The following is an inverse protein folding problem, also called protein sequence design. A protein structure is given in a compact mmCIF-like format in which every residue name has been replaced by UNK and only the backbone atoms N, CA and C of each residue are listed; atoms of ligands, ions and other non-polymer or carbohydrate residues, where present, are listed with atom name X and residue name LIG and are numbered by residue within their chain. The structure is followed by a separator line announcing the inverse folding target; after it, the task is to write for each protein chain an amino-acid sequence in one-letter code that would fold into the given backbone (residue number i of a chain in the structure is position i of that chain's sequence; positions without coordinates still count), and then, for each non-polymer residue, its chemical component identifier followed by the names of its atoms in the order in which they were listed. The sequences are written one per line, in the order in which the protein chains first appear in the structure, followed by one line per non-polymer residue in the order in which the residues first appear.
data_IF_529749054467
#
_entry.id   IF_529749054467
#
_cell.length_a   1.000
_cell.length_b   1.000
_cell.length_c   1.000
_cell.angle_alpha   90.00
_cell.angle_beta   90.00
_cell.angle_gamma   90.00
#
_symmetry.space_group_name_H-M   'P 1'
#
loop_
_entity.id
_entity.type
_entity.pdbx_description
1 polymer ?
#
# COMPACT_ATOMS: atom_id res chain seq x y z
N UNK A 1 -25.49 2.93 -14.88
CA UNK A 1 -24.83 3.02 -13.22
C UNK A 1 -23.43 3.67 -13.97
N UNK A 2 -23.00 4.22 -13.83
CA UNK A 2 -21.39 5.31 -13.87
C UNK A 2 -20.56 4.17 -13.69
N UNK A 3 -19.99 3.07 -14.35
CA UNK A 3 -18.98 2.29 -13.54
C UNK A 3 -18.06 3.39 -12.95
N UNK A 4 -18.03 3.25 -11.48
CA UNK A 4 -16.85 4.13 -10.44
C UNK A 4 -15.76 3.22 -10.54
N UNK A 5 -14.48 4.06 -11.19
CA UNK A 5 -13.19 3.52 -10.90
C UNK A 5 -12.64 3.45 -9.83
N UNK A 6 -11.99 2.44 -9.46
CA UNK A 6 -11.54 2.15 -7.82
C UNK A 6 -9.77 2.36 -8.31
N UNK A 7 -9.70 3.25 -6.85
CA UNK A 7 -7.99 2.89 -6.72
C UNK A 7 -7.31 2.21 -5.66
N UNK A 8 -6.86 1.25 -5.66
CA UNK A 8 -6.13 0.30 -4.96
C UNK A 8 -4.87 0.74 -4.61
N UNK A 9 -4.06 0.55 -3.14
CA UNK A 9 -2.97 0.24 -2.63
C UNK A 9 -2.50 -1.07 -2.20
N UNK A 10 -1.82 -1.80 -2.43
CA UNK A 10 -0.58 -2.65 -2.22
C UNK A 10 -0.06 -2.77 -1.50
N UNK A 11 0.41 -3.34 -0.12
CA UNK A 11 1.53 -2.90 0.46
C UNK A 11 2.83 -4.11 0.00
N UNK A 12 3.85 -4.24 1.15
CA UNK A 12 5.41 -4.55 0.63
C UNK A 12 4.60 -6.26 0.13
N UNK A 13 5.64 -6.17 -1.10
CA UNK A 13 4.98 -7.99 -1.72
C UNK A 13 6.41 -8.56 -1.44
N UNK A 14 7.88 -8.13 -1.15
CA UNK A 14 8.98 -8.98 -0.42
C UNK A 14 8.79 -10.36 -1.60
N UNK A 15 9.12 -10.09 -2.98
CA UNK A 15 8.98 -11.75 -3.46
C UNK A 15 7.75 -12.53 -2.84
N UNK A 16 6.68 -12.18 -2.88
CA UNK A 16 5.51 -13.21 -2.48
C UNK A 16 4.56 -13.30 -3.87
N UNK A 17 5.28 -13.66 -5.17
CA UNK A 17 4.30 -13.25 -6.27
C UNK A 17 3.07 -14.20 -6.22
N UNK A 18 2.96 -15.21 -5.63
CA UNK A 18 1.86 -15.80 -5.71
C UNK A 18 0.48 -15.33 -4.60
N UNK A 19 1.00 -14.71 -3.65
CA UNK A 19 -0.24 -13.86 -2.71
C UNK A 19 -0.38 -12.50 -3.84
N UNK A 20 0.69 -11.83 -4.60
CA UNK A 20 0.15 -10.94 -5.32
C UNK A 20 -0.42 -11.37 -6.41
N UNK A 21 -0.42 -12.45 -7.19
CA UNK A 21 -1.13 -12.63 -8.35
C UNK A 21 -2.94 -13.18 -7.38
N UNK A 22 -3.26 -13.90 -6.70
CA UNK A 22 -4.38 -13.92 -5.63
C UNK A 22 -5.09 -12.82 -5.36
N UNK A 23 -4.35 -12.08 -5.35
CA UNK A 23 -4.65 -10.16 -4.25
C UNK A 23 -5.18 -9.38 -6.07
N UNK A 24 -4.73 -9.54 -7.02
CA UNK A 24 -4.87 -8.65 -7.80
C UNK A 24 -5.93 -10.04 -8.59
N UNK A 25 -6.06 -11.05 -9.33
CA UNK A 25 -6.86 -11.75 -10.18
C UNK A 25 -8.22 -11.78 -9.28
N UNK A 26 -7.73 -12.58 -8.07
CA UNK A 26 -8.70 -12.98 -7.13
C UNK A 26 -9.53 -12.31 -6.11
N UNK A 27 -9.12 -11.52 -5.72
CA UNK A 27 -9.48 -10.59 -4.74
C UNK A 27 -9.78 -9.04 -5.17
N UNK A 28 -9.37 -8.80 -6.17
CA UNK A 28 -9.39 -6.75 -6.62
C UNK A 28 -10.22 -7.03 -7.73
N UNK A 29 -9.33 -7.99 -8.39
CA UNK A 29 -10.36 -8.16 -10.06
C UNK A 29 -10.46 -6.69 -10.91
N UNK A 30 -9.12 -6.14 -11.50
CA UNK A 30 -8.92 -4.92 -11.72
C UNK A 30 -9.78 -4.65 -12.92
N UNK A 31 -10.32 -3.78 -13.41
CA UNK A 31 -10.86 -3.32 -14.61
C UNK A 31 -9.48 -2.35 -15.13
N UNK A 32 -10.01 -1.88 -16.24
CA UNK A 32 -9.08 -1.62 -17.51
C UNK A 32 -8.62 0.07 -17.42
N UNK A 33 -9.85 0.66 -16.03
CA UNK A 33 -9.43 2.21 -15.51
C UNK A 33 -9.39 2.36 -14.21
N UNK A 34 -9.09 0.91 -13.23
CA UNK A 34 -9.03 1.03 -12.07
C UNK A 34 -7.57 1.47 -12.02
N UNK A 35 -6.85 2.03 -10.78
CA UNK A 35 -5.52 2.23 -10.62
C UNK A 35 -4.73 1.00 -9.30
N UNK A 36 -4.17 1.31 -9.64
CA UNK A 36 -2.91 0.70 -8.50
C UNK A 36 -1.73 1.23 -7.85
N UNK A 37 -1.70 1.27 -6.47
CA UNK A 37 -0.59 2.00 -6.32
C UNK A 37 0.34 0.81 -6.03
N UNK A 38 1.59 0.89 -6.14
CA UNK A 38 2.39 -0.18 -5.10
C UNK A 38 3.60 0.55 -4.28
N UNK A 39 3.20 0.32 -3.03
CA UNK A 39 3.94 1.14 -1.95
C UNK A 39 5.63 1.04 -1.85
N UNK A 40 6.28 -0.03 -2.21
CA UNK A 40 7.59 -0.52 -2.35
C UNK A 40 8.14 -1.74 -2.09
N UNK A 41 9.42 -2.37 -1.57
CA UNK A 41 9.74 -3.68 -1.57
C UNK A 41 8.94 -4.79 -2.15
N UNK A 42 9.24 -4.55 -3.38
CA UNK A 42 8.92 -5.31 -4.02
C UNK A 42 9.67 -7.20 -3.64
N UNK A 43 11.14 -7.03 -4.05
CA UNK A 43 11.60 -7.95 -3.94
C UNK A 43 12.67 -8.32 -2.63
N UNK A 44 12.88 -9.72 -2.64
CA UNK A 44 13.98 -9.66 -1.52
C UNK A 44 13.02 -10.64 -0.37
N UNK A 45 13.76 -11.42 0.35
CA UNK A 45 13.31 -12.75 1.15
C UNK A 45 12.19 -13.82 0.89
N UNK A 46 11.28 -13.67 0.00
CA UNK A 46 10.42 -14.09 -0.67
C UNK A 46 10.98 -15.06 -1.72
N UNK A 47 10.74 -16.20 -2.72
CA UNK A 47 11.16 -17.64 -3.71
C UNK A 47 11.15 -16.60 -4.87
N UNK A 48 10.45 -15.73 -5.09
CA UNK A 48 9.77 -15.01 -6.38
C UNK A 48 9.39 -13.80 -6.75
N UNK A 49 11.06 -13.25 -6.28
CA UNK A 49 11.59 -12.19 -6.96
C UNK A 49 11.26 -11.70 -7.90
N UNK A 50 11.93 -12.66 -9.32
CA UNK A 50 11.82 -12.03 -10.67
C UNK A 50 10.43 -12.13 -11.42
N UNK A 51 9.53 -12.90 -10.57
CA UNK A 51 8.05 -13.26 -11.28
C UNK A 51 7.77 -11.47 -10.84
N UNK A 52 8.08 -11.42 -9.64
CA UNK A 52 7.33 -10.13 -9.13
C UNK A 52 7.30 -8.74 -10.19
N UNK A 53 9.04 -8.83 -10.28
CA UNK A 53 9.45 -7.88 -10.91
C UNK A 53 8.93 -7.80 -12.37
N UNK A 54 8.84 -9.14 -13.00
CA UNK A 54 8.33 -8.98 -14.63
C UNK A 54 6.83 -8.86 -15.00
N UNK A 55 5.90 -9.13 -13.78
CA UNK A 55 5.10 -8.93 -13.51
C UNK A 55 4.45 -7.51 -13.58
N UNK A 56 5.45 -6.51 -12.63
CA UNK A 56 5.17 -5.47 -12.05
C UNK A 56 5.90 -4.44 -13.86
N UNK A 57 6.68 -4.81 -13.94
CA UNK A 57 7.16 -4.56 -15.33
C UNK A 57 6.14 -4.39 -16.70
N UNK A 58 5.37 -5.53 -16.56
CA UNK A 58 4.76 -5.63 -17.70
C UNK A 58 3.48 -4.72 -17.33
N UNK A 59 2.90 -4.58 -16.15
CA UNK A 59 1.86 -3.90 -15.73
C UNK A 59 2.16 -2.46 -15.90
N UNK A 60 2.99 -1.39 -15.89
CA UNK A 60 3.48 -0.29 -15.88
C UNK A 60 3.53 0.05 -17.46
N UNK A 61 3.55 -0.51 -18.67
CA UNK A 61 4.06 -0.59 -19.64
C UNK A 61 2.30 -0.04 -20.21
N UNK A 62 1.58 -0.96 -19.47
CA UNK A 62 -0.15 -0.43 -19.71
C UNK A 62 -0.66 0.62 -19.17
N UNK A 63 -0.30 1.32 -18.29
CA UNK A 63 -0.33 2.51 -17.23
C UNK A 63 -0.45 3.95 -17.97
N UNK A 64 -1.30 4.49 -17.69
CA UNK A 64 -1.49 6.16 -17.96
C UNK A 64 -0.33 6.88 -17.30
N UNK A 65 0.37 7.65 -17.88
CA UNK A 65 1.34 8.25 -17.12
C UNK A 65 1.30 9.18 -15.97
N UNK A 66 -0.07 9.97 -15.83
CA UNK A 66 -0.16 10.51 -14.28
C UNK A 66 -1.96 10.40 -13.94
N UNK A 67 -2.02 10.55 -13.01
CA UNK A 67 -3.68 11.20 -12.28
C UNK A 67 -3.25 11.73 -10.76
N UNK A 68 -4.22 12.64 -10.62
CA UNK A 68 -4.61 12.89 -9.25
C UNK A 68 -5.84 12.27 -8.87
N UNK A 69 -5.63 11.65 -7.30
CA UNK A 69 -7.06 11.63 -6.60
C UNK A 69 -6.53 12.11 -5.29
N UNK A 70 -7.98 12.34 -5.41
CA UNK A 70 -8.44 13.22 -3.55
C UNK A 70 -7.16 13.80 -2.73
N UNK A 71 -7.64 13.66 -1.75
CA UNK A 71 -6.41 13.87 -0.60
C UNK A 71 -6.00 12.62 0.10
N UNK A 72 -5.42 11.31 -0.50
CA UNK A 72 -4.53 10.45 -0.09
C UNK A 72 -3.31 10.75 -0.40
N UNK A 73 -2.40 10.44 0.58
CA UNK A 73 -1.14 10.39 0.83
C UNK A 73 -0.41 8.90 0.57
N UNK A 74 -0.05 8.48 -0.62
CA UNK A 74 0.95 6.77 -0.97
C UNK A 74 1.83 7.33 -0.46
N UNK A 75 2.68 6.62 0.47
CA UNK A 75 4.24 6.10 0.35
C UNK A 75 4.85 5.37 1.35
N UNK A 76 5.94 4.80 0.89
CA UNK A 76 6.64 3.35 1.34
C UNK A 76 6.58 3.82 2.69
N UNK A 77 7.20 4.23 3.86
CA UNK A 77 7.70 4.33 5.33
C UNK A 77 6.58 5.72 6.17
N UNK A 78 6.75 6.58 5.31
CA UNK A 78 5.97 7.81 6.11
C UNK A 78 6.48 9.29 5.68
N UNK A 79 6.59 10.25 6.64
CA UNK A 79 6.74 11.39 6.43
C UNK A 79 8.02 12.36 7.71
N UNK A 80 8.32 13.20 7.10
CA UNK A 80 8.89 14.06 8.47
C UNK A 80 8.10 14.66 8.94
N UNK A 81 7.25 14.60 10.15
CA UNK A 81 6.30 15.32 11.37
C UNK A 81 6.46 16.32 11.16
N UNK A 82 8.35 16.73 11.71
CA UNK A 82 8.81 18.41 12.14
C UNK A 82 9.18 19.21 11.25
N UNK A 83 9.09 18.98 9.88
CA UNK A 83 9.53 19.72 8.29
C UNK A 83 8.35 20.86 8.08
N UNK A 84 8.77 21.83 7.76
CA UNK A 84 7.53 22.58 7.15
C UNK A 84 7.28 22.15 5.66
N UNK A 85 7.90 21.71 4.97
CA UNK A 85 7.25 21.01 3.62
C UNK A 85 7.71 19.06 4.28
N UNK A 86 6.93 18.28 5.06
CA UNK A 86 6.90 16.63 5.04
C UNK A 86 7.46 16.10 3.62
N UNK A 87 7.03 16.90 2.22
CA UNK A 87 7.33 16.12 1.04
C UNK A 87 8.35 16.27 0.49
N UNK A 88 9.59 16.92 1.25
CA UNK A 88 10.87 17.38 0.89
C UNK A 88 12.34 16.15 1.57
N UNK A 89 11.62 15.40 2.30
CA UNK A 89 12.63 14.92 2.85
C UNK A 89 12.50 13.04 3.03
N UNK A 90 13.16 13.01 1.71
CA UNK A 90 12.76 11.71 1.05
C UNK A 90 13.34 10.47 2.20
N UNK A 91 14.61 10.80 3.02
CA UNK A 91 14.92 9.61 3.69
C UNK A 91 13.60 9.05 4.82
N UNK A 92 12.73 10.23 5.39
CA UNK A 92 11.49 10.05 6.42
C UNK A 92 10.78 8.72 5.02
N UNK A 93 10.57 9.67 3.96
CA UNK A 93 10.00 8.60 3.24
C UNK A 93 10.22 7.31 3.08
N UNK A 94 11.49 7.07 2.79
CA UNK A 94 11.72 5.74 2.85
C UNK A 94 12.15 5.05 3.99
N UNK A 95 12.46 5.64 5.13
CA UNK A 95 12.90 4.75 6.50
C UNK A 95 11.97 4.98 7.54
N UNK A 96 11.29 5.74 7.77
CA UNK A 96 10.80 6.56 8.96
C UNK A 96 8.93 6.45 9.03
N UNK A 97 8.61 5.95 10.11
CA UNK A 97 7.64 5.69 10.08
C UNK A 97 6.62 5.54 11.11
N UNK A 98 5.48 6.43 11.31
CA UNK A 98 4.90 7.02 12.51
C UNK A 98 3.34 6.82 12.36
N UNK A 99 2.67 6.35 13.73
CA UNK A 99 1.34 6.08 13.45
C UNK A 99 0.36 7.05 14.07
N UNK A 100 1.00 8.74 13.90
CA UNK A 100 0.54 10.00 13.95
C UNK A 100 1.31 10.76 13.60
N UNK A 101 0.43 11.99 12.99
CA UNK A 101 1.30 13.31 12.56
C UNK A 101 0.78 15.20 13.45
N UNK A 102 1.70 15.31 14.19
CA UNK A 102 1.35 16.72 14.53
C UNK A 102 1.28 17.69 13.08
N UNK A 103 1.54 17.85 12.25
CA UNK A 103 2.33 18.70 10.86
C UNK A 103 0.86 18.77 10.33
N UNK A 104 0.77 20.13 10.38
CA UNK A 104 -0.29 21.01 9.30
C UNK A 104 -0.24 20.31 8.23
N UNK A 105 0.76 20.58 7.61
CA UNK A 105 -0.14 19.82 6.40
C UNK A 105 -0.20 18.78 5.76
N UNK A 106 -0.13 17.84 6.75
CA UNK A 106 -0.69 16.75 6.65
C UNK A 106 -2.46 16.74 7.18
N UNK A 107 -2.33 17.46 7.89
CA UNK A 107 -4.01 17.53 9.10
C UNK A 107 -5.04 16.98 7.85
N UNK A 108 -5.21 17.17 6.84
CA UNK A 108 -6.31 17.18 6.18
C UNK A 108 -5.93 15.57 5.05
N UNK A 109 -4.71 14.77 5.66
CA UNK A 109 -4.41 14.02 4.33
C UNK A 109 -4.60 12.24 5.12
N UNK A 110 -5.00 11.84 4.38
CA UNK A 110 -5.20 10.14 4.83
C UNK A 110 -3.97 9.49 4.28
N UNK A 111 -2.65 9.19 5.25
CA UNK A 111 -1.68 8.36 4.86
C UNK A 111 -2.10 6.44 4.69
N UNK A 112 -1.55 6.39 3.50
CA UNK A 112 -1.72 4.71 3.34
C UNK A 112 -0.53 4.79 3.20
N UNK A 113 0.69 3.99 3.94
CA UNK A 113 1.82 3.49 3.98
C UNK A 113 2.56 1.80 4.23
N UNK A 114 3.55 1.58 3.95
CA UNK A 114 4.06 -0.15 4.61
C UNK A 114 5.35 0.23 5.07
N UNK A 115 6.65 -0.46 4.68
CA UNK A 115 8.00 -0.66 5.62
C UNK A 115 8.15 -1.47 6.52
N UNK A 116 7.40 -1.06 7.35
CA UNK A 116 7.12 -2.01 8.76
C UNK A 116 6.14 -2.95 8.94
N UNK A 117 5.90 -4.59 9.07
CA UNK A 117 5.02 -4.86 9.39
C UNK A 117 4.12 -4.88 10.48
N UNK A 118 2.94 -4.82 10.13
CA UNK A 118 2.05 -4.82 11.59
C UNK A 118 1.04 -6.24 11.39
N UNK A 119 0.92 -6.46 12.56
CA UNK A 119 -0.33 -7.19 12.36
C UNK A 119 -1.29 -7.35 11.66
N UNK A 120 -1.82 -8.34 10.76
CA UNK A 120 -3.12 -8.27 10.81
C UNK A 120 -4.57 -7.66 11.09
N UNK A 121 -4.76 -8.23 12.39
CA UNK A 121 -5.98 -7.51 12.95
C UNK A 121 -5.79 -5.91 13.34
N UNK A 122 -4.20 -4.90 13.47
CA UNK A 122 -3.62 -3.76 13.83
C UNK A 122 -4.20 -3.26 12.46
N UNK A 123 -4.12 -4.26 11.23
CA UNK A 123 -4.15 -2.94 10.05
C UNK A 123 -5.95 -3.12 9.74
N UNK A 124 -6.85 -4.26 10.37
CA UNK A 124 -8.13 -4.47 9.70
C UNK A 124 -8.54 -3.20 11.30
N UNK A 125 -8.22 -3.30 12.40
CA UNK A 125 -8.80 -2.20 13.46
C UNK A 125 -8.61 -1.27 12.84
N UNK A 126 -7.37 -0.24 12.11
CA UNK A 126 -7.11 0.98 11.78
C UNK A 126 -7.71 1.54 10.64
N UNK A 127 -8.17 0.18 9.38
CA UNK A 127 -9.19 0.76 8.83
C UNK A 127 -10.62 0.85 8.76
N UNK A 128 -10.81 0.01 9.85
CA UNK A 128 -12.53 0.19 10.25
C UNK A 128 -12.67 1.53 11.10
N UNK A 129 -11.63 1.73 11.73
CA UNK A 129 -11.76 3.39 13.02
C UNK A 129 -11.36 4.53 11.54
N UNK A 130 -10.75 3.82 10.79
CA UNK A 130 -10.94 5.34 9.31
C UNK A 130 -9.89 6.20 9.91
N UNK A 131 -8.77 5.43 10.41
CA UNK A 131 -7.94 6.22 11.19
C UNK A 131 -7.04 6.89 9.86
N UNK A 132 -6.31 8.35 10.12
CA UNK A 132 -6.11 8.83 9.00
C UNK A 132 -4.40 8.14 8.52
N UNK A 133 -3.64 7.59 9.50
CA UNK A 133 -2.62 6.77 9.23
C UNK A 133 -2.84 5.34 8.77
N UNK A 134 -2.54 4.65 8.32
CA UNK A 134 -2.81 3.30 7.61
C UNK A 134 -1.62 2.45 7.12
N UNK A 135 -1.12 1.41 7.65
CA UNK A 135 -0.21 0.75 7.73
C UNK A 135 -0.57 -0.54 6.81
N UNK A 136 -0.84 -0.56 5.83
CA UNK A 136 -0.91 -2.13 5.52
C UNK A 136 0.30 -3.31 4.73
N UNK A 137 0.90 -2.80 4.90
CA UNK A 137 2.45 -3.89 5.25
C UNK A 137 1.51 -4.78 6.27
N UNK A 138 1.22 -5.53 6.40
CA UNK A 138 1.20 -7.06 7.22
C UNK A 138 1.91 -8.43 7.23
N UNK A 139 2.88 -8.00 6.97
CA UNK A 139 4.42 -9.03 6.19
C UNK A 139 3.59 -10.33 5.44
N UNK A 140 3.67 -10.12 4.22
CA UNK A 140 2.95 -11.01 3.12
C UNK A 140 4.45 -12.29 3.78
N UNK A 141 5.37 -12.01 3.59
CA UNK A 141 6.93 -13.04 3.76
C UNK A 141 6.77 -13.78 4.53
N UNK A 142 5.98 -13.21 5.66
CA UNK A 142 6.47 -13.95 7.16
C UNK A 142 5.16 -15.06 7.65
N UNK A 143 5.04 -16.23 6.50
CA UNK A 143 3.85 -16.83 6.52
C UNK A 143 3.23 -17.97 8.22
N UNK A 144 4.67 -18.20 8.31
CA UNK A 144 4.70 -18.54 9.40
C UNK A 144 4.51 -18.27 11.02
N UNK A 145 4.39 -16.68 10.87
CA UNK A 145 4.74 -16.05 12.05
C UNK A 145 2.94 -15.32 12.14
N UNK A 146 2.66 -15.85 13.48
CA UNK A 146 1.03 -16.07 14.00
C UNK A 146 0.99 -14.08 13.62
N UNK A 147 -0.12 -13.79 12.66
CA UNK A 147 -0.88 -12.81 12.71
C UNK A 147 -0.27 -12.17 11.64
N UNK A 148 0.79 -12.70 10.90
CA UNK A 148 1.49 -12.19 9.45
C UNK A 148 0.87 -13.24 8.40
N UNK A 149 1.70 -12.90 6.74
CA UNK A 149 1.82 -13.86 6.20
C UNK A 149 0.69 -13.91 5.12
N UNK A 150 0.26 -12.65 4.67
CA UNK A 150 -0.63 -11.94 3.72
C UNK A 150 -0.50 -10.92 3.11
N UNK A 151 -0.92 -10.90 1.64
CA UNK A 151 -0.55 -9.36 1.16
C UNK A 151 -1.91 -8.42 1.04
N UNK A 152 -1.70 -7.50 1.39
CA UNK A 152 -3.18 -6.35 1.45
C UNK A 152 -3.44 -5.35 0.11
N UNK A 153 -4.33 -5.23 -0.11
CA UNK A 153 -4.94 -4.11 -0.37
C UNK A 153 -5.62 -3.03 -0.07
N UNK A 154 -5.29 -2.03 -0.13
CA UNK A 154 -6.37 -1.12 0.63
C UNK A 154 -7.45 -0.35 -0.68
N UNK A 155 -8.59 -0.60 -0.74
CA UNK A 155 -9.44 -0.26 -1.56
C UNK A 155 -9.63 1.82 -1.06
N UNK A 156 -9.63 2.31 -1.86
CA UNK A 156 -9.47 3.67 -1.43
C UNK A 156 -11.34 4.43 -1.10
N UNK A 157 -11.80 3.91 -2.29
CA UNK A 157 -13.60 4.29 -2.56
C UNK A 157 -14.26 4.06 -1.23
N UNK A 158 -13.99 2.66 -1.26
CA UNK A 158 -14.95 2.20 0.27
C UNK A 158 -14.09 1.85 1.42
N UNK A 159 -13.05 2.42 1.26
CA UNK A 159 -12.09 2.31 2.69
C UNK A 159 -11.73 1.20 3.60
N UNK A 160 -11.59 -0.29 2.68
CA UNK A 160 -11.89 -1.46 3.21
C UNK A 160 -10.48 -2.02 3.00
N UNK A 161 -9.78 -3.04 3.46
CA UNK A 161 -8.74 -3.98 3.57
C UNK A 161 -9.34 -5.55 2.32
N UNK A 162 -8.28 -5.52 1.29
CA UNK A 162 -8.68 -7.41 0.78
C UNK A 162 -7.54 -7.73 1.29
N UNK A 163 -7.42 -9.20 0.94
CA UNK A 163 -6.33 -9.91 1.37
C UNK A 163 -5.92 -10.82 0.61
N UNK A 164 -5.04 -11.55 0.66
CA UNK A 164 -4.58 -12.61 0.08
C UNK A 164 -3.50 -13.54 0.59
#
# INVERSE_FOLDING_TARGET
MLNEFTTFAIGDIHGCFDSLKELVENKIQLQKDDKLILLGDYIDRGDKSKEVVDCIIEFFKGLRYYYSFENFLFVHAGFNDYGLNPLTDYYSMLWKCKENYSNLFLSDKTIVHGHRPVRVAICEERVLAKHRVINIDIGCVYKDSVGYGRLAAFDCNCQRILLA
#
